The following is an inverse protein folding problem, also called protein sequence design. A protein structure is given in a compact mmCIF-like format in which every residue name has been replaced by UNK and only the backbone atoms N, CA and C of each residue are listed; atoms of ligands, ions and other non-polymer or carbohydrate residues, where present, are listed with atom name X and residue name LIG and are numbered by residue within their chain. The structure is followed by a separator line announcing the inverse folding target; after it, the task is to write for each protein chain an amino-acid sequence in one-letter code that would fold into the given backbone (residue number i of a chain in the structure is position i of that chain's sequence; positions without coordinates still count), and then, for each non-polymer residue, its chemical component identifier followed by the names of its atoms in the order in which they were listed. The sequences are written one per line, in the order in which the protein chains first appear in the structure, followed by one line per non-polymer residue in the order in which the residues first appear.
data_IF_857229631648
#
_entry.id   IF_857229631648
#
_cell.length_a   1.000
_cell.length_b   1.000
_cell.length_c   1.000
_cell.angle_alpha   90.00
_cell.angle_beta   90.00
_cell.angle_gamma   90.00
#
_symmetry.space_group_name_H-M   'P 1'
#
loop_
_entity.id
_entity.type
_entity.pdbx_description
1 polymer ?
#
# COMPACT_ATOMS: atom_id res chain seq x y z
N UNK A 1 -21.48 -8.64 -16.46
CA UNK A 1 -20.01 -8.21 -17.49
C UNK A 1 -19.14 -7.89 -16.32
N UNK A 2 -19.74 -7.16 -15.08
CA UNK A 2 -18.28 -6.70 -14.32
C UNK A 2 -17.53 -7.79 -13.26
N UNK A 3 -18.49 -9.14 -13.11
CA UNK A 3 -17.33 -9.54 -12.23
C UNK A 3 -16.86 -10.60 -13.47
N UNK A 4 -16.66 -10.40 -14.43
CA UNK A 4 -15.54 -10.85 -15.60
C UNK A 4 -14.38 -10.60 -14.97
N UNK A 5 -14.30 -8.85 -15.05
CA UNK A 5 -13.36 -8.24 -14.75
C UNK A 5 -12.15 -8.25 -13.23
N UNK A 6 -12.84 -9.10 -12.59
CA UNK A 6 -12.18 -9.74 -11.14
C UNK A 6 -10.92 -10.55 -11.62
N UNK A 7 -11.10 -11.36 -12.63
CA UNK A 7 -10.04 -12.71 -13.14
C UNK A 7 -8.80 -11.90 -13.86
N UNK A 8 -9.38 -10.59 -14.44
CA UNK A 8 -8.03 -9.85 -15.44
C UNK A 8 -7.32 -9.18 -14.70
N UNK A 9 -7.35 -8.66 -13.38
CA UNK A 9 -6.49 -7.84 -12.59
C UNK A 9 -4.74 -8.40 -12.33
N UNK A 10 -4.65 -9.73 -12.31
CA UNK A 10 -3.22 -9.72 -12.21
C UNK A 10 -2.46 -10.24 -13.03
N UNK A 11 -2.75 -9.63 -14.54
CA UNK A 11 -2.04 -9.97 -15.28
C UNK A 11 -2.16 -9.00 -16.43
N UNK A 12 -1.02 -8.26 -16.72
CA UNK A 12 -1.09 -7.06 -18.25
C UNK A 12 -1.13 -7.81 -19.59
N UNK A 13 -0.62 -9.14 -19.49
CA UNK A 13 -1.18 -10.07 -20.80
C UNK A 13 -2.81 -9.89 -20.79
N UNK A 14 -3.07 -10.22 -20.18
CA UNK A 14 -5.10 -10.18 -19.95
C UNK A 14 -5.40 -9.10 -20.37
N UNK A 15 -4.73 -7.80 -19.30
CA UNK A 15 -5.14 -6.51 -19.46
C UNK A 15 -5.16 -6.10 -21.17
N UNK A 16 -4.07 -6.31 -21.65
CA UNK A 16 -4.06 -5.62 -23.26
C UNK A 16 -5.01 -6.32 -24.38
N UNK A 17 -6.06 -7.18 -23.72
CA UNK A 17 -7.16 -7.38 -24.88
C UNK A 17 -7.92 -6.33 -24.67
N UNK A 18 -7.97 -5.22 -23.92
CA UNK A 18 -8.72 -3.88 -23.70
C UNK A 18 -8.27 -2.93 -24.43
N UNK A 19 -7.05 -2.89 -25.09
CA UNK A 19 -6.04 -1.80 -25.56
C UNK A 19 -6.17 -2.62 -27.19
N UNK A 20 -6.48 -3.92 -27.29
CA UNK A 20 -6.70 -4.77 -28.49
C UNK A 20 -7.95 -4.32 -28.78
N UNK A 21 -9.03 -4.29 -28.11
CA UNK A 21 -10.13 -4.02 -28.21
C UNK A 21 -10.35 -2.52 -28.39
N UNK A 22 -9.68 -1.39 -28.59
CA UNK A 22 -9.94 0.09 -28.62
C UNK A 22 -9.62 1.12 -27.08
N UNK A 23 -9.44 0.28 -26.40
CA UNK A 23 -8.64 1.33 -25.36
C UNK A 23 -7.42 2.06 -25.29
N UNK A 24 -7.25 2.89 -25.10
CA UNK A 24 -6.03 3.67 -25.58
C UNK A 24 -5.23 3.45 -24.10
N UNK A 25 -5.35 3.08 -22.67
CA UNK A 25 -4.85 2.70 -21.74
C UNK A 25 -5.31 2.04 -20.98
N UNK A 26 -4.58 1.15 -20.18
CA UNK A 26 -5.64 0.85 -19.02
C UNK A 26 -4.65 0.48 -17.94
N UNK A 27 -5.72 0.64 -17.05
CA UNK A 27 -5.31 1.14 -15.48
C UNK A 27 -5.58 -0.25 -14.52
N UNK A 28 -4.66 -0.85 -13.82
CA UNK A 28 -5.38 -2.40 -13.14
C UNK A 28 -5.24 -1.78 -11.95
N UNK A 29 -6.63 -1.76 -11.02
CA UNK A 29 -6.66 -1.46 -9.71
C UNK A 29 -6.03 -2.95 -8.70
N UNK A 30 -5.10 -3.39 -9.19
CA UNK A 30 -4.43 -4.43 -8.31
C UNK A 30 -2.64 -4.45 -8.34
N UNK A 31 -1.88 -5.45 -7.73
CA UNK A 31 -0.95 -5.68 -8.28
C UNK A 31 -0.62 -6.62 -9.33
N UNK A 32 -0.14 -6.07 -10.50
CA UNK A 32 -0.12 -6.82 -11.94
C UNK A 32 1.38 -7.70 -11.65
N UNK A 33 1.51 -8.41 -13.01
CA UNK A 33 2.52 -9.36 -13.88
C UNK A 33 2.63 -8.76 -14.92
N UNK A 34 3.93 -8.06 -15.64
CA UNK A 34 4.20 -8.36 -16.89
C UNK A 34 3.59 -6.68 -17.23
N UNK A 35 3.19 -5.71 -15.98
CA UNK A 35 2.75 -4.33 -16.35
C UNK A 35 4.24 -3.48 -16.84
N UNK A 36 3.93 -2.36 -18.02
CA UNK A 36 4.63 -1.49 -17.93
C UNK A 36 4.84 -0.33 -16.86
N UNK A 37 4.46 -0.16 -16.14
CA UNK A 37 4.80 0.52 -15.02
C UNK A 37 3.83 -0.12 -13.49
N UNK A 38 4.74 -0.39 -12.80
CA UNK A 38 3.61 0.02 -10.86
C UNK A 38 3.98 1.48 -10.71
N UNK A 39 2.78 2.45 -10.25
CA UNK A 39 2.55 3.53 -10.24
C UNK A 39 2.52 3.94 -8.21
N UNK A 40 2.52 4.35 -7.62
CA UNK A 40 1.95 4.76 -6.33
C UNK A 40 2.29 6.51 -6.55
N UNK A 41 1.35 7.20 -6.24
CA UNK A 41 1.03 8.34 -6.62
C UNK A 41 1.64 9.20 -5.26
N UNK A 42 2.78 10.31 -5.57
CA UNK A 42 2.95 11.21 -4.32
C UNK A 42 4.68 9.94 -4.21
N UNK A 43 5.22 8.96 -5.15
CA UNK A 43 6.04 8.33 -4.69
C UNK A 43 6.93 8.25 -5.98
N UNK A 44 6.60 7.60 -6.96
CA UNK A 44 7.32 7.23 -8.43
C UNK A 44 6.27 7.93 -9.61
N UNK A 45 5.31 8.61 -9.55
CA UNK A 45 4.31 9.46 -10.47
C UNK A 45 5.14 10.05 -11.47
N UNK A 46 6.41 10.28 -11.61
CA UNK A 46 7.09 10.76 -12.05
C UNK A 46 7.52 9.71 -13.96
N UNK A 47 7.66 8.84 -13.25
CA UNK A 47 7.68 7.60 -14.11
C UNK A 47 6.73 7.56 -14.91
N UNK A 48 5.51 7.49 -15.04
CA UNK A 48 5.09 8.18 -16.29
C UNK A 48 4.85 9.11 -16.94
N UNK A 49 5.51 8.72 -18.26
CA UNK A 49 5.59 9.21 -19.16
C UNK A 49 4.55 9.67 -20.80
N UNK A 50 3.72 8.91 -20.64
CA UNK A 50 2.61 8.09 -21.46
C UNK A 50 2.87 7.27 -22.55
N UNK A 51 4.38 6.79 -22.29
CA UNK A 51 4.66 5.67 -23.12
C UNK A 51 3.89 4.29 -22.90
N UNK A 52 3.74 4.12 -21.40
CA UNK A 52 3.08 3.04 -20.70
C UNK A 52 1.46 2.73 -21.13
N UNK A 53 1.20 1.14 -21.67
CA UNK A 53 0.11 1.11 -22.14
C UNK A 53 -0.99 0.28 -20.89
N UNK A 54 -0.21 -0.49 -20.00
CA UNK A 54 -0.75 -1.04 -19.00
C UNK A 54 0.04 -1.11 -17.89
N UNK A 55 -0.92 -0.09 -16.84
CA UNK A 55 -0.01 0.68 -15.49
C UNK A 55 -1.00 0.04 -14.48
N UNK A 56 0.19 -0.34 -13.68
CA UNK A 56 -0.44 -0.89 -12.02
C UNK A 56 -0.62 0.46 -11.10
N UNK A 57 -1.93 0.25 -10.36
CA UNK A 57 -1.84 0.89 -8.97
C UNK A 57 -1.30 0.48 -7.39
N UNK A 58 -0.28 -0.83 -7.77
CA UNK A 58 -0.60 -1.55 -6.78
C UNK A 58 -0.89 -2.07 -6.23
N UNK A 59 -0.39 -2.42 -4.59
CA UNK A 59 -2.33 -2.29 -3.62
C UNK A 59 -1.88 -1.42 -2.98
N UNK A 60 -3.13 -1.93 -2.17
CA UNK A 60 -3.98 -0.43 -0.82
C UNK A 60 -2.67 -0.78 0.19
N UNK A 61 -2.11 -1.36 0.65
CA UNK A 61 -0.84 -1.86 1.65
C UNK A 61 0.04 -1.27 1.34
N UNK A 62 0.71 -1.31 -0.30
CA UNK A 62 1.79 -0.66 -0.87
C UNK A 62 1.50 0.71 -0.77
N UNK A 63 0.24 1.19 -1.22
CA UNK A 63 0.28 2.67 -1.40
C UNK A 63 0.02 3.49 0.19
N UNK A 64 -0.27 2.81 1.43
CA UNK A 64 0.31 2.67 2.84
C UNK A 64 2.12 2.80 2.80
N UNK A 65 2.20 1.92 2.58
CA UNK A 65 4.39 1.69 3.27
C UNK A 65 4.79 2.37 2.72
N UNK A 66 4.93 2.80 1.11
CA UNK A 66 5.45 3.06 0.15
C UNK A 66 5.89 4.70 0.48
N UNK A 67 4.75 5.71 0.97
CA UNK A 67 4.96 6.86 1.38
C UNK A 67 5.85 7.39 2.67
N UNK A 68 5.36 6.06 3.24
CA UNK A 68 6.28 6.06 4.88
C UNK A 68 7.71 5.88 4.54
N UNK A 69 8.29 4.81 3.68
CA UNK A 69 9.59 3.99 3.37
C UNK A 69 10.12 4.81 2.87
N UNK A 70 9.78 5.74 2.04
CA UNK A 70 10.72 6.92 1.10
C UNK A 70 10.51 7.70 2.26
N UNK A 71 9.88 8.13 2.92
CA UNK A 71 10.46 9.23 3.82
C UNK A 71 11.69 9.15 4.96
N UNK A 72 11.80 7.73 5.33
CA UNK A 72 12.56 6.57 6.27
C UNK A 72 13.33 7.02 5.74
N UNK A 73 13.37 6.10 4.21
CA UNK A 73 15.22 5.74 3.64
C UNK A 73 15.73 7.04 2.87
N UNK A 74 14.61 8.06 2.40
CA UNK A 74 15.69 9.54 2.93
C UNK A 74 16.45 10.20 3.54
N UNK A 75 15.48 10.55 4.66
CA UNK A 75 16.40 11.04 5.64
C UNK A 75 17.14 10.21 6.60
N UNK A 76 16.93 8.87 6.51
CA UNK A 76 17.59 7.79 7.46
C UNK A 76 18.13 6.82 7.41
N UNK A 77 17.93 5.97 5.82
CA UNK A 77 18.17 5.36 5.40
C UNK A 77 17.93 4.21 5.78
N UNK A 78 16.83 3.27 5.12
CA UNK A 78 16.51 1.85 5.53
C UNK A 78 17.41 1.35 5.05
N UNK A 79 18.59 0.18 6.49
CA UNK A 79 19.06 -1.18 6.27
C UNK A 79 18.41 -2.75 5.48
N UNK A 80 17.08 -2.37 6.41
CA UNK A 80 16.36 -3.36 6.83
C UNK A 80 15.11 -3.36 7.29
N UNK A 81 13.92 -4.13 7.02
CA UNK A 81 13.06 -4.10 7.45
C UNK A 81 12.10 -5.29 7.29
N UNK A 82 10.74 -5.48 8.61
CA UNK A 82 9.87 -6.32 8.49
C UNK A 82 8.64 -5.85 8.95
N UNK A 83 7.39 -5.93 8.12
CA UNK A 83 6.10 -5.48 8.12
C UNK A 83 5.07 -6.41 8.28
N UNK A 84 4.20 -5.96 9.29
CA UNK A 84 2.95 -6.42 10.02
C UNK A 84 1.60 -5.70 9.30
N UNK A 85 1.12 -6.37 7.96
CA UNK A 85 -0.09 -5.31 7.90
C UNK A 85 -1.54 -5.94 8.81
N UNK A 86 -1.70 -5.66 9.59
CA UNK A 86 -3.25 -5.58 10.16
C UNK A 86 -4.26 -5.04 9.30
N UNK A 87 -4.74 -6.16 8.54
CA UNK A 87 -5.91 -5.74 7.42
C UNK A 87 -7.13 -6.50 7.94
N UNK A 88 -8.14 -5.24 7.07
CA UNK A 88 -9.85 -5.95 7.06
C UNK A 88 -9.55 -7.01 6.40
N UNK A 89 -10.74 -7.82 6.39
CA UNK A 89 -10.94 -8.70 5.54
C UNK A 89 -11.31 -8.01 3.72
N UNK A 90 -10.59 -9.33 3.04
CA UNK A 90 -11.35 -8.89 1.86
C UNK A 90 -12.31 -10.21 1.25
N UNK A 91 -12.62 -9.38 -0.40
CA UNK A 91 -13.81 -10.68 -0.98
C UNK A 91 -12.71 -11.64 -1.62
N UNK A 92 -11.93 -11.44 -1.36
CA UNK A 92 -10.75 -13.27 -1.42
C UNK A 92 -10.38 -14.49 -0.09
N UNK A 93 -11.25 -13.79 0.99
CA UNK A 93 -11.57 -15.02 1.94
C UNK A 93 -12.91 -15.55 2.35
N UNK A 94 -13.37 -16.68 2.44
CA UNK A 94 -14.47 -16.99 2.84
C UNK A 94 -15.45 -16.94 3.65
N UNK A 95 -16.41 -16.53 3.74
CA UNK A 95 -17.65 -15.89 4.34
C UNK A 95 -17.75 -17.19 5.60
N UNK A 96 -17.74 -18.29 5.04
CA UNK A 96 -18.36 -19.41 5.90
C UNK A 96 -16.66 -20.70 6.00
N UNK A 97 -15.95 -21.67 6.60
CA UNK A 97 -15.22 -22.35 6.43
C UNK A 97 -15.30 -22.79 5.01
N UNK A 98 -14.38 -23.08 4.07
CA UNK A 98 -14.74 -24.13 3.03
C UNK A 98 -13.20 -23.74 2.12
N UNK A 99 -13.38 -24.21 0.68
CA UNK A 99 -12.77 -24.66 0.08
C UNK A 99 -11.70 -23.21 -0.26
N UNK A 100 -10.38 -23.28 0.00
CA UNK A 100 -9.50 -22.36 -0.28
C UNK A 100 -8.13 -22.58 -0.56
N UNK A 101 -7.39 -22.09 -1.77
CA UNK A 101 -6.05 -22.59 -1.65
C UNK A 101 -4.86 -22.46 -0.84
N UNK A 102 -5.47 -21.11 0.03
CA UNK A 102 -4.69 -20.87 1.29
C UNK A 102 -5.37 -21.45 2.51
N UNK A 103 -4.91 -22.31 3.14
CA UNK A 103 -5.97 -23.23 4.09
C UNK A 103 -6.49 -22.49 5.43
N UNK A 104 -5.01 -20.81 5.78
CA UNK A 104 -5.83 -20.38 6.93
C UNK A 104 -6.60 -18.96 5.75
N UNK A 105 -7.02 -19.01 4.87
CA UNK A 105 -7.75 -18.16 4.33
C UNK A 105 -9.68 -18.98 3.64
N UNK A 106 -9.06 -20.01 3.86
CA UNK A 106 -10.06 -21.25 4.01
C UNK A 106 -10.82 -21.28 5.12
N UNK A 107 -10.64 -20.20 6.17
CA UNK A 107 -11.73 -20.47 7.47
C UNK A 107 -12.57 -19.18 7.26
N UNK A 108 -13.25 -18.66 8.07
CA UNK A 108 -14.42 -17.35 7.97
C UNK A 108 -14.22 -16.68 8.65
N UNK A 109 -14.07 -15.77 7.77
CA UNK A 109 -13.25 -14.04 7.77
C UNK A 109 -13.41 -13.26 9.22
N UNK A 110 -14.94 -13.53 9.07
CA UNK A 110 -15.82 -12.59 9.97
C UNK A 110 -15.34 -13.09 11.74
N UNK A 111 -14.67 -14.40 11.99
CA UNK A 111 -14.39 -15.12 13.14
C UNK A 111 -13.54 -15.72 13.57
N UNK A 112 -12.60 -14.63 12.33
CA UNK A 112 -10.85 -15.42 12.98
C UNK A 112 -10.12 -14.32 12.10
N UNK A 113 -8.54 -14.24 13.12
CA UNK A 113 -7.64 -13.69 12.85
C UNK A 113 -6.70 -14.41 12.08
N UNK A 114 -6.78 -13.91 10.59
CA UNK A 114 -6.28 -14.72 9.55
C UNK A 114 -4.53 -14.57 9.23
N UNK A 115 -3.37 -15.10 9.77
CA UNK A 115 -2.08 -14.71 9.15
C UNK A 115 -2.29 -15.35 8.20
N UNK A 116 -1.92 -14.68 6.57
CA UNK A 116 -1.32 -15.12 5.22
C UNK A 116 -0.14 -14.26 4.66
N UNK A 117 -0.09 -14.58 3.76
CA UNK A 117 1.14 -13.87 2.48
C UNK A 117 0.63 -12.78 2.10
N UNK A 118 1.56 -11.84 2.22
CA UNK A 118 0.82 -10.67 1.12
C UNK A 118 2.64 -10.30 0.78
N UNK A 119 2.26 -9.63 -1.03
CA UNK A 119 3.45 -9.34 -1.59
C UNK A 119 3.80 -8.11 -1.66
N UNK A 120 3.07 -6.91 -0.34
CA UNK A 120 2.93 -5.41 -0.36
C UNK A 120 4.52 -5.17 -0.09
N UNK A 121 5.45 -5.44 0.65
CA UNK A 121 6.40 -4.93 1.27
C UNK A 121 7.19 -5.37 0.15
N UNK A 122 7.65 -6.15 -0.58
CA UNK A 122 8.26 -7.06 -1.62
C UNK A 122 7.89 -5.53 -3.14
N UNK A 123 6.66 -5.50 -2.96
CA UNK A 123 6.70 -4.62 -4.01
C UNK A 123 6.65 -3.12 -4.42
N UNK A 124 7.08 -2.98 -2.66
CA UNK A 124 7.67 -1.22 -2.59
C UNK A 124 8.74 -1.18 -3.57
N UNK A 125 9.79 -2.22 -3.62
CA UNK A 125 11.15 -2.10 -4.41
C UNK A 125 10.85 -1.98 -5.93
N UNK A 126 9.53 -2.06 -6.45
CA UNK A 126 8.76 -1.23 -7.77
C UNK A 126 8.91 -0.47 -8.11
N UNK A 127 8.39 0.43 -6.83
CA UNK A 127 8.27 1.91 -6.80
C UNK A 127 10.11 2.56 -5.81
N UNK A 128 10.20 2.01 -5.39
CA UNK A 128 11.54 2.55 -4.47
C UNK A 128 12.44 1.49 -4.98
N UNK A 129 13.35 1.14 -6.29
CA UNK A 129 14.34 0.02 -6.35
C UNK A 129 15.33 0.35 -5.13
N UNK A 130 15.96 1.18 -4.79
CA UNK A 130 17.09 1.35 -3.38
C UNK A 130 16.70 0.69 -2.74
N UNK A 131 15.23 0.15 -2.40
CA UNK A 131 14.74 -0.71 -0.61
C UNK A 131 14.97 -2.24 -1.23
N UNK A 132 15.19 -2.68 -2.68
CA UNK A 132 15.05 -4.13 -3.24
C UNK A 132 15.67 -5.13 -2.26
N UNK A 133 14.84 -6.05 -1.76
CA UNK A 133 15.69 -6.89 -0.92
C UNK A 133 15.74 -6.78 0.72
N UNK A 134 15.27 -5.03 1.00
CA UNK A 134 15.21 -4.84 2.40
C UNK A 134 14.34 -5.03 2.85
N UNK A 135 13.19 -5.25 2.34
CA UNK A 135 11.60 -5.03 3.25
C UNK A 135 10.88 -6.54 2.61
N UNK A 136 10.27 -6.98 3.32
CA UNK A 136 9.36 -8.44 3.94
C UNK A 136 8.57 -8.26 5.18
N UNK A 137 7.51 -9.05 4.98
CA UNK A 137 6.31 -8.90 5.46
C UNK A 137 5.22 -9.81 5.34
N UNK A 138 4.12 -9.71 6.09
CA UNK A 138 3.28 -10.90 6.20
C UNK A 138 1.65 -10.20 6.63
N UNK A 139 0.69 -9.97 6.19
CA UNK A 139 -0.73 -9.77 7.00
C UNK A 139 -1.28 -10.56 7.83
N UNK A 140 -1.97 -9.88 8.36
CA UNK A 140 -3.03 -10.37 9.35
C UNK A 140 -4.49 -9.87 8.85
N UNK A 141 -5.69 -10.67 8.97
CA UNK A 141 -6.26 -10.26 8.53
C UNK A 141 -7.28 -10.35 9.62
N UNK A 142 -8.19 -9.56 10.00
CA UNK A 142 -8.63 -9.04 11.02
C UNK A 142 -10.64 -8.70 10.89
N UNK A 143 -11.45 -9.43 11.61
CA UNK A 143 -12.89 -9.49 11.69
C UNK A 143 -13.66 -7.53 11.42
N UNK A 144 -12.96 -6.81 10.65
CA UNK A 144 -13.67 -5.42 10.51
C UNK A 144 -13.53 -5.59 8.72
N UNK A 145 -14.72 -4.54 8.03
CA UNK A 145 -15.11 -4.56 6.81
C UNK A 145 -13.88 -3.98 6.17
N UNK A 146 -13.77 -2.61 6.40
CA UNK A 146 -12.55 -1.86 6.64
C UNK A 146 -11.42 -1.07 7.34
N UNK A 147 -10.79 -0.42 7.61
CA UNK A 147 -9.48 0.32 8.68
C UNK A 147 -8.58 -0.75 8.70
N UNK A 148 -7.42 -0.86 8.23
CA UNK A 148 -6.22 -1.33 8.74
C UNK A 148 -4.83 -0.34 8.87
N UNK A 149 -3.97 -1.40 9.10
CA UNK A 149 -2.60 -0.72 9.98
C UNK A 149 -1.46 -1.46 9.34
N UNK A 150 -0.70 -0.85 8.72
CA UNK A 150 0.89 -1.06 8.65
C UNK A 150 1.64 -0.84 9.66
N UNK A 151 1.99 -1.93 10.18
CA UNK A 151 3.57 -1.96 11.73
C UNK A 151 4.47 -2.61 10.91
N UNK A 152 5.25 -1.63 10.53
CA UNK A 152 6.74 -1.60 9.94
C UNK A 152 8.33 -1.66 11.48
N UNK A 153 8.66 -2.38 11.31
CA UNK A 153 9.64 -2.55 12.43
C UNK A 153 11.10 -2.76 11.47
N UNK A 154 11.99 -1.83 11.50
CA UNK A 154 13.15 -1.17 10.41
C UNK A 154 14.19 -0.82 11.26
N UNK A 155 15.84 -1.19 10.87
CA UNK A 155 16.97 -1.05 11.63
C UNK A 155 17.21 0.45 10.17
N UNK A 156 17.59 1.56 10.83
CA UNK A 156 18.34 2.70 10.49
C UNK A 156 19.38 2.39 10.08
N UNK A 157 20.06 3.68 8.91
CA UNK A 157 21.40 3.38 9.21
C UNK A 157 21.94 4.07 9.81
N UNK A 158 21.47 5.39 10.56
CA UNK A 158 22.42 5.61 12.15
C UNK A 158 21.38 5.53 13.72
N UNK A 159 21.53 5.59 14.29
CA UNK A 159 20.80 6.02 15.58
C UNK A 159 19.75 7.13 15.11
N UNK A 160 18.75 7.26 15.65
CA UNK A 160 17.36 8.14 15.48
C UNK A 160 16.52 8.14 16.62
N UNK A 161 15.89 9.70 16.67
CA UNK A 161 15.05 9.51 18.06
C UNK A 161 13.78 9.57 17.46
N UNK A 162 12.23 9.65 18.44
CA UNK A 162 11.02 9.56 17.80
C UNK A 162 10.64 10.99 17.31
N UNK A 163 10.77 11.94 17.72
CA UNK A 163 10.92 13.15 17.29
C UNK A 163 11.44 13.52 15.91
N UNK A 164 12.92 13.15 15.83
CA UNK A 164 13.23 13.29 14.61
C UNK A 164 12.58 12.49 13.52
N UNK A 165 11.70 11.33 13.58
CA UNK A 165 10.83 10.80 12.88
C UNK A 165 9.47 11.18 12.70
N UNK A 166 9.22 11.85 13.84
CA UNK A 166 7.99 12.46 14.07
C UNK A 166 7.70 13.93 13.32
N UNK A 167 8.84 14.33 12.90
CA UNK A 167 9.50 15.64 12.79
C UNK A 167 9.56 15.31 11.06
N UNK A 168 9.78 14.73 10.24
CA UNK A 168 9.80 13.84 8.97
C UNK A 168 9.08 13.87 8.77
N UNK A 169 8.06 12.89 9.24
CA UNK A 169 7.09 12.42 8.77
C UNK A 169 5.79 13.27 8.38
N UNK A 170 5.84 14.79 9.37
CA UNK A 170 4.85 15.60 9.88
C UNK A 170 5.07 16.78 8.32
N UNK A 171 6.81 17.14 8.14
CA UNK A 171 7.48 17.72 7.19
C UNK A 171 6.64 17.06 5.84
N UNK A 172 6.61 15.83 5.94
CA UNK A 172 6.48 15.42 4.24
C UNK A 172 4.86 15.33 3.99
N UNK A 173 4.03 15.13 5.34
CA UNK A 173 2.70 15.24 5.19
C UNK A 173 2.51 16.44 4.34
N UNK A 174 2.91 17.66 5.19
CA UNK A 174 2.14 19.10 5.14
C UNK A 174 3.16 19.61 3.37
N UNK A 175 3.73 18.81 2.87
CA UNK A 175 4.93 19.20 1.78
C UNK A 175 4.49 18.16 0.58
N UNK A 176 5.70 17.48 0.68
CA UNK A 176 5.81 16.75 -0.58
C UNK A 176 5.28 15.80 -0.95
N UNK A 177 4.63 15.43 0.07
CA UNK A 177 3.48 14.02 0.21
C UNK A 177 1.81 14.86 0.65
N UNK A 178 1.83 15.84 0.04
CA UNK A 178 0.49 16.24 1.12
C UNK A 178 -1.02 16.06 -0.12
N UNK A 179 -1.88 15.56 0.73
CA UNK A 179 -2.79 14.60 0.07
C UNK A 179 -2.51 13.28 0.31
N UNK A 180 -1.35 12.47 0.11
CA UNK A 180 -1.07 11.38 0.07
C UNK A 180 -0.94 10.29 1.49
N UNK A 181 0.41 11.09 1.99
CA UNK A 181 0.32 10.85 3.69
C UNK A 181 -0.27 12.13 4.30
N UNK A 182 -0.80 11.45 5.61
CA UNK A 182 -1.66 12.16 6.69
C UNK A 182 -0.60 12.11 7.47
N UNK A 183 -0.82 12.75 8.93
CA UNK A 183 0.11 12.35 9.93
C UNK A 183 -1.04 13.07 11.30
N UNK A 184 -0.86 11.88 12.12
CA UNK A 184 -1.85 12.52 13.53
C UNK A 184 -1.13 12.08 15.05
N UNK A 185 -1.59 12.70 15.86
CA UNK A 185 -1.00 12.50 17.48
C UNK A 185 -2.26 12.53 17.86
N UNK A 186 -3.61 12.23 17.46
CA UNK A 186 -4.47 11.67 18.22
C UNK A 186 -5.13 10.12 17.93
N UNK A 187 -5.16 9.73 19.39
CA UNK A 187 -5.22 8.23 19.28
C UNK A 187 -6.82 7.31 18.60
N UNK A 188 -5.92 7.25 17.07
CA UNK A 188 -6.85 6.50 16.47
C UNK A 188 -7.24 5.27 16.54
N UNK A 189 -8.64 4.98 16.13
CA UNK A 189 -8.70 3.65 16.14
C UNK A 189 -8.83 3.25 14.65
N UNK A 190 -9.42 1.86 13.92
CA UNK A 190 -9.50 1.80 12.71
C UNK A 190 -10.98 2.14 11.56
N UNK A 191 -12.01 2.56 13.54
CA UNK A 191 -13.58 3.29 12.57
C UNK A 191 -13.03 4.69 12.72
N UNK A 192 -12.08 5.26 12.79
CA UNK A 192 -11.73 6.92 13.15
C UNK A 192 -11.33 7.34 11.58
N UNK A 193 -10.50 6.00 11.19
CA UNK A 193 -10.29 6.67 9.31
C UNK A 193 -11.19 6.12 8.30
N UNK A 194 -11.99 5.58 8.87
CA UNK A 194 -12.93 4.95 7.40
C UNK A 194 -13.27 6.60 6.59
N UNK A 195 -13.04 6.22 5.39
CA UNK A 195 -13.68 7.29 4.69
C UNK A 195 -12.29 8.53 4.82
N UNK A 196 -11.51 8.04 4.89
CA UNK A 196 -9.99 9.27 5.08
C UNK A 196 -9.51 8.58 3.31
N UNK A 197 -9.54 9.52 2.40
CA UNK A 197 -8.74 9.47 1.38
C UNK A 197 -7.28 9.53 1.05
N UNK A 198 -6.64 9.57 2.38
CA UNK A 198 -5.12 9.29 2.19
C UNK A 198 -4.60 7.58 2.15
N UNK A 199 -3.26 7.57 1.33
CA UNK A 199 -2.33 6.51 1.14
C UNK A 199 -2.49 6.25 2.43
N UNK A 200 -1.81 6.74 3.50
CA UNK A 200 -1.15 6.18 4.60
C UNK A 200 -1.67 8.01 5.28
N UNK A 201 -2.16 7.42 6.75
CA UNK A 201 -1.94 8.19 7.64
C UNK A 201 -0.67 7.84 8.92
N UNK A 202 0.00 8.45 8.80
CA UNK A 202 1.22 8.15 10.23
C UNK A 202 0.56 8.62 11.45
N UNK A 203 0.56 7.52 12.20
CA UNK A 203 0.34 7.69 13.89
C UNK A 203 1.54 8.19 14.53
N UNK A 204 2.11 9.17 14.87
CA UNK A 204 2.91 9.88 15.69
C UNK A 204 3.03 8.69 17.14
N UNK A 205 1.75 8.84 17.80
CA UNK A 205 2.09 7.50 19.31
C UNK A 205 2.25 6.85 19.05
N UNK A 206 2.68 5.74 17.98
CA UNK A 206 2.90 4.49 17.84
C UNK A 206 4.17 4.88 17.24
N UNK A 207 5.51 5.27 17.15
CA UNK A 207 6.48 5.71 16.66
C UNK A 207 7.68 5.28 18.32
N UNK A 208 8.15 4.10 17.90
CA UNK A 208 8.78 3.21 18.97
C UNK A 208 10.28 3.36 18.39
N UNK A 209 11.29 3.68 19.59
CA UNK A 209 12.57 3.92 18.76
C UNK A 209 13.85 3.14 19.70
N UNK A 210 14.95 2.25 19.56
CA UNK A 210 15.29 1.67 20.32
C UNK A 210 16.84 1.81 19.40
N UNK A 211 17.44 2.90 19.88
CA UNK A 211 18.83 2.98 19.43
C UNK A 211 18.91 3.04 17.63
N UNK A 212 19.37 2.41 16.91
CA UNK A 212 18.96 2.25 14.79
C UNK A 212 17.53 1.33 14.86
N UNK A 213 17.15 0.92 16.12
CA UNK A 213 15.89 -0.06 15.73
C UNK A 213 14.63 0.38 15.79
N UNK A 214 13.93 1.17 14.93
CA UNK A 214 12.17 2.02 14.83
C UNK A 214 11.32 0.94 14.53
N UNK A 215 9.93 1.14 15.13
CA UNK A 215 8.56 0.88 15.05
C UNK A 215 7.82 1.68 14.78
N UNK A 216 7.16 1.83 13.77
CA UNK A 216 5.99 2.83 13.53
C UNK A 216 4.76 1.80 12.53
N UNK A 217 3.67 3.08 13.29
CA UNK A 217 2.30 2.44 13.08
C UNK A 217 1.85 4.09 11.71
N UNK A 218 1.37 3.13 10.48
CA UNK A 218 0.56 3.71 9.53
C UNK A 218 -0.99 3.24 9.60
N UNK A 219 -1.67 3.92 9.79
CA UNK A 219 -3.47 4.07 9.50
C UNK A 219 -3.77 3.79 7.64
N UNK A 220 -4.71 3.12 7.30
CA UNK A 220 -5.56 3.51 5.91
C UNK A 220 -6.83 2.94 5.60
N UNK A 221 -7.59 3.81 4.97
CA UNK A 221 -9.25 3.17 4.63
C UNK A 221 -8.33 2.04 3.19
N UNK A 222 -8.07 0.82 3.21
CA UNK A 222 -8.14 -0.21 2.39
C UNK A 222 -8.65 -0.17 0.54
N UNK A 223 -10.18 0.76 1.57
CA UNK A 223 -11.03 0.75 0.08
C UNK A 223 -11.06 2.09 -0.25
N UNK A 224 -11.23 3.10 0.49
CA UNK A 224 -11.83 4.61 0.50
C UNK A 224 -10.43 5.10 -0.32
N UNK A 225 -8.79 4.95 0.86
CA UNK A 225 -7.65 5.54 0.48
C UNK A 225 -7.30 5.08 -1.01
N UNK A 226 -7.39 3.57 -0.87
CA UNK A 226 -6.85 2.81 -2.68
C UNK A 226 -7.80 3.31 -3.27
N UNK A 227 -8.96 3.72 -3.45
CA UNK A 227 -10.32 3.83 -4.65
C UNK A 227 -9.60 5.80 -5.05
N UNK A 228 -9.31 6.51 -4.04
CA UNK A 228 -8.45 8.46 -4.70
C UNK A 228 -7.50 7.99 -5.37
N UNK A 229 -6.82 7.08 -4.68
CA UNK A 229 -4.99 7.21 -5.47
C UNK A 229 -5.32 6.40 -6.85
N UNK A 230 -6.15 5.26 -7.07
CA UNK A 230 -6.99 4.90 -8.76
C UNK A 230 -7.24 6.08 -9.29
N UNK A 231 -8.06 7.06 -8.93
CA UNK A 231 -8.85 8.34 -9.87
C UNK A 231 -7.73 9.11 -9.83
N UNK A 232 -6.72 9.31 -8.78
CA UNK A 232 -5.70 10.16 -9.25
C UNK A 232 -4.38 9.43 -10.33
N UNK A 233 -4.59 8.41 -10.27
CA UNK A 233 -3.82 8.01 -11.33
C UNK A 233 -4.14 7.86 -12.58
N UNK A 234 -5.65 7.87 -12.41
CA UNK A 234 -6.51 7.60 -14.04
C UNK A 234 -6.20 9.35 -14.27
N UNK A 235 -6.44 9.97 -13.64
CA UNK A 235 -6.24 11.17 -14.35
C UNK A 235 -4.81 11.67 -14.67
N UNK A 236 -3.91 11.33 -13.87
CA UNK A 236 -2.60 11.40 -14.37
C UNK A 236 -2.48 11.06 -15.79
N UNK A 237 -2.69 9.79 -16.05
CA UNK A 237 -3.12 9.21 -17.15
C UNK A 237 -3.67 9.70 -18.35
N UNK A 238 -4.61 9.79 -17.94
CA UNK A 238 -5.69 11.22 -19.13
C UNK A 238 -4.89 12.14 -19.10
N UNK A 239 -4.32 12.81 -18.54
CA UNK A 239 -3.42 14.16 -18.50
C UNK A 239 -2.80 13.67 -19.51
N UNK A 240 -1.97 12.64 -20.42
CA UNK A 240 -0.96 13.02 -21.28
C UNK A 240 -1.30 11.81 -22.82
N UNK A 241 -2.53 11.49 -22.53
CA UNK A 241 -3.38 10.91 -23.91
C UNK A 241 -3.56 12.05 -25.24
#
# INVERSE_FOLDING_TARGET
RRQRQMCIRDSANKARGHIEAGAKKVVISAPAKNEDATIVMGVNDEVYDGSQDVISNASCTTNCLAPVAKVLDKEFGIVKGLMTTVHAYTQDQNLQDGPHKDMRRARAACLNMVPTTTGAARAVALVLPQLKGRLDGFAIRVPLPTGSITDLTAVMSREVTVEEINAAMKKASEGELKGVLGYTEAPYVSTDIQGDPHSSIFDAGLTRVNGELIKIGAWYDNEWGYSNRLVNLVDLVASKL
#
